data_IF_333968141068
#
_entry.id   IF_333968141068
#
_cell.length_a   1.000
_cell.length_b   1.000
_cell.length_c   1.000
_cell.angle_alpha   90.00
_cell.angle_beta   90.00
_cell.angle_gamma   90.00
#
_symmetry.space_group_name_H-M   'P 1'
#
loop_
_entity.id
_entity.type
_entity.pdbx_description
1 polymer ?
#
# COMPACT_ATOMS: atom_id res chain seq x y z
N UNK A 1 10.47 -0.49 -31.71
CA UNK A 1 10.54 1.09 -31.75
C UNK A 1 9.41 1.34 -30.36
N UNK A 2 9.80 1.92 -29.23
CA UNK A 2 8.41 1.87 -28.32
C UNK A 2 7.30 3.03 -28.82
N UNK A 3 6.38 2.34 -28.73
CA UNK A 3 5.14 2.35 -28.61
C UNK A 3 4.63 3.77 -28.94
N UNK A 4 4.18 4.63 -30.23
CA UNK A 4 3.77 6.00 -29.82
C UNK A 4 2.10 6.38 -28.86
N UNK A 5 2.64 6.69 -27.34
CA UNK A 5 1.90 5.95 -26.37
C UNK A 5 0.72 6.92 -26.99
N UNK A 6 0.63 7.89 -27.30
CA UNK A 6 -0.19 8.91 -27.94
C UNK A 6 -1.71 8.15 -29.13
N UNK A 7 -0.93 7.25 -29.85
CA UNK A 7 -1.73 6.35 -30.42
C UNK A 7 -2.82 5.20 -30.15
N UNK A 8 -2.51 5.42 -28.62
CA UNK A 8 -2.87 3.89 -27.82
C UNK A 8 -4.38 4.64 -27.41
N UNK A 9 -4.96 3.87 -27.04
CA UNK A 9 -6.30 3.26 -26.29
C UNK A 9 -6.30 2.58 -24.95
N UNK A 10 -6.82 3.62 -24.07
CA UNK A 10 -7.10 3.06 -22.71
C UNK A 10 -8.64 2.25 -22.14
N UNK A 11 -8.79 1.61 -22.09
CA UNK A 11 -10.34 1.52 -21.04
C UNK A 11 -9.85 0.60 -19.89
N UNK A 12 -10.86 0.86 -18.96
CA UNK A 12 -11.03 0.64 -17.70
C UNK A 12 -12.43 -0.46 -17.02
N UNK A 13 -11.89 -1.17 -16.06
CA UNK A 13 -12.89 -1.63 -15.90
C UNK A 13 -12.26 -1.33 -14.10
N UNK A 14 -13.97 -1.04 -13.57
CA UNK A 14 -13.80 -0.44 -11.71
C UNK A 14 -13.20 0.22 -11.82
N UNK A 15 -13.82 1.72 -12.38
CA UNK A 15 -13.61 3.34 -12.41
C UNK A 15 -13.62 3.93 -10.82
N UNK A 16 -13.24 3.06 -9.34
CA UNK A 16 -13.34 3.47 -8.58
C UNK A 16 -12.35 4.79 -7.67
N UNK A 17 -11.73 5.02 -6.68
CA UNK A 17 -10.85 5.76 -6.34
C UNK A 17 -9.73 5.65 -7.16
N UNK A 18 -9.05 4.49 -7.20
CA UNK A 18 -7.94 4.23 -7.85
C UNK A 18 -7.85 4.17 -9.77
N UNK A 19 -8.90 3.72 -10.46
CA UNK A 19 -9.20 3.84 -11.64
C UNK A 19 -9.60 5.24 -12.10
N UNK A 20 -9.88 5.54 -11.40
CA UNK A 20 -10.52 6.90 -12.57
C UNK A 20 -9.27 8.48 -12.20
N UNK A 21 -8.33 7.92 -10.75
CA UNK A 21 -7.47 8.85 -10.63
C UNK A 21 -6.28 8.25 -11.91
N UNK A 22 -6.12 6.78 -11.75
CA UNK A 22 -5.19 6.73 -12.99
C UNK A 22 -5.36 6.91 -14.31
N UNK A 23 -6.97 6.98 -14.84
CA UNK A 23 -7.47 7.27 -15.94
C UNK A 23 -7.07 8.84 -16.40
N UNK A 24 -7.70 9.63 -15.10
CA UNK A 24 -7.50 11.35 -15.14
C UNK A 24 -6.17 11.54 -15.97
N UNK A 25 -5.44 10.71 -15.11
CA UNK A 25 -3.78 11.05 -15.34
C UNK A 25 -2.94 10.84 -16.75
N UNK A 26 -3.49 10.04 -17.39
CA UNK A 26 -3.45 8.70 -18.42
C UNK A 26 -4.08 9.49 -19.58
N UNK A 27 -4.87 10.33 -19.19
CA UNK A 27 -5.90 11.14 -20.61
C UNK A 27 -5.20 12.00 -20.99
N UNK A 28 -4.03 12.55 -20.48
CA UNK A 28 -3.01 13.93 -20.88
C UNK A 28 -2.06 12.81 -21.89
N UNK A 29 -1.61 11.85 -21.81
CA UNK A 29 -0.88 11.06 -22.54
C UNK A 29 -1.71 9.93 -23.86
N UNK A 30 -2.34 9.49 -23.47
CA UNK A 30 -3.25 8.74 -24.63
C UNK A 30 -4.74 9.08 -24.87
N UNK A 31 -5.49 8.17 -25.35
CA UNK A 31 -6.89 7.73 -25.79
C UNK A 31 -7.22 7.47 -24.62
N UNK A 32 -8.28 7.61 -23.32
CA UNK A 32 -9.22 6.83 -22.50
C UNK A 32 -10.73 6.63 -23.33
N UNK A 33 -10.43 4.78 -23.56
CA UNK A 33 -11.80 4.69 -24.21
C UNK A 33 -12.98 4.03 -23.47
N UNK A 34 -13.07 3.16 -23.02
CA UNK A 34 -14.50 2.57 -21.92
C UNK A 34 -14.34 2.77 -20.67
N UNK A 35 -15.02 3.59 -20.19
CA UNK A 35 -14.98 3.59 -18.74
C UNK A 35 -16.45 2.78 -17.91
N UNK A 36 -15.98 1.18 -17.74
CA UNK A 36 -16.54 -0.18 -17.24
C UNK A 36 -17.16 0.10 -15.59
N UNK A 37 -18.37 0.50 -15.52
CA UNK A 37 -18.56 0.06 -14.03
C UNK A 37 -19.85 -0.52 -13.71
N UNK A 38 -20.05 -1.53 -12.80
CA UNK A 38 -21.34 -2.14 -12.23
C UNK A 38 -22.81 -1.32 -12.54
N UNK A 39 -22.51 0.02 -13.16
CA UNK A 39 -23.63 0.70 -13.75
C UNK A 39 -23.32 1.75 -14.27
N UNK A 40 -24.24 1.96 -15.37
CA UNK A 40 -23.90 2.96 -16.93
C UNK A 40 -23.38 4.19 -15.75
N UNK A 41 -24.69 4.90 -14.84
CA UNK A 41 -24.58 5.98 -14.00
C UNK A 41 -23.29 6.01 -13.38
N UNK A 42 -23.23 5.26 -12.83
CA UNK A 42 -21.86 5.27 -11.73
C UNK A 42 -20.34 5.11 -12.44
N UNK A 43 -20.17 4.90 -13.92
CA UNK A 43 -19.77 4.77 -15.33
C UNK A 43 -19.57 5.95 -15.44
N UNK A 44 -20.44 6.82 -16.13
CA UNK A 44 -20.66 8.19 -16.32
C UNK A 44 -20.54 9.48 -15.33
N UNK A 45 -20.64 8.72 -14.19
CA UNK A 45 -19.96 10.11 -13.04
C UNK A 45 -18.46 9.63 -13.28
N UNK A 46 -17.54 8.57 -13.39
CA UNK A 46 -16.21 8.34 -13.81
C UNK A 46 -15.74 9.31 -14.97
N UNK A 47 -16.21 8.90 -15.87
CA UNK A 47 -15.91 10.00 -17.22
C UNK A 47 -15.83 11.05 -16.76
N UNK A 48 -16.96 11.79 -16.10
CA UNK A 48 -17.20 12.96 -15.55
C UNK A 48 -16.29 13.83 -15.38
N UNK A 49 -15.67 12.78 -14.13
CA UNK A 49 -14.47 12.93 -13.52
C UNK A 49 -13.14 13.07 -14.00
N UNK A 50 -12.78 11.80 -15.02
CA UNK A 50 -11.38 11.91 -15.92
C UNK A 50 -11.85 13.02 -16.81
N UNK A 51 -12.95 13.21 -17.49
CA UNK A 51 -12.44 14.28 -18.23
C UNK A 51 -12.74 13.70 -19.80
N UNK A 52 -12.31 12.21 -20.18
CA UNK A 52 -12.37 11.35 -21.22
C UNK A 52 -13.32 10.00 -20.87
N UNK A 53 -13.23 9.96 -22.22
CA UNK A 53 -13.61 8.28 -21.97
C UNK A 53 -15.34 8.16 -22.70
N UNK A 54 -15.86 6.48 -22.57
CA UNK A 54 -16.97 6.82 -22.46
C UNK A 54 -17.68 5.96 -21.87
N UNK A 55 -18.87 6.08 -21.09
CA UNK A 55 -19.60 5.28 -20.07
C UNK A 55 -20.29 3.55 -20.59
N UNK A 56 -19.64 2.99 -20.13
CA UNK A 56 -20.74 1.38 -20.53
C UNK A 56 -20.33 0.99 -19.07
N UNK A 57 -21.75 -0.50 -19.11
CA UNK A 57 -21.48 -1.58 -18.66
C UNK A 57 -21.03 -2.86 -18.79
N UNK A 58 -20.72 -3.16 -20.06
CA UNK A 58 -19.93 -3.73 -20.58
C UNK A 58 -18.81 -3.79 -21.75
N UNK A 59 -17.87 -4.52 -21.78
CA UNK A 59 -16.67 -4.12 -22.73
C UNK A 59 -17.45 -4.10 -24.08
N UNK A 60 -17.12 -3.39 -25.31
CA UNK A 60 -18.15 -3.72 -26.76
C UNK A 60 -16.64 -3.48 -27.55
N UNK A 61 -16.06 -3.08 -28.01
CA UNK A 61 -14.95 -2.54 -28.74
C UNK A 61 -13.28 -2.90 -27.98
N UNK A 62 -12.84 -3.35 -28.93
CA UNK A 62 -10.94 -3.33 -28.31
C UNK A 62 -10.37 -1.96 -27.99
N UNK A 63 -9.41 -2.50 -26.58
CA UNK A 63 -8.75 -1.14 -26.57
C UNK A 63 -7.00 -2.04 -26.38
N UNK A 64 -5.69 -1.05 -26.98
CA UNK A 64 -4.62 -1.29 -26.40
C UNK A 64 -4.12 -1.78 -24.86
N UNK A 65 -4.49 -1.39 -23.98
CA UNK A 65 -4.24 -1.41 -22.58
C UNK A 65 -5.75 -1.68 -21.88
N UNK A 66 -6.17 -2.15 -21.03
CA UNK A 66 -6.58 -2.58 -20.40
C UNK A 66 -6.13 -2.45 -18.69
N UNK A 67 -6.91 -2.04 -17.65
CA UNK A 67 -7.00 -1.70 -16.85
C UNK A 67 -7.90 -2.25 -15.52
N UNK A 68 -8.05 -2.83 -14.75
CA UNK A 68 -8.85 -3.50 -14.48
C UNK A 68 -8.46 -3.06 -12.51
N UNK A 69 -9.21 -2.11 -12.34
CA UNK A 69 -8.82 -1.73 -10.92
C UNK A 69 -10.31 -1.67 -10.22
N UNK A 70 -11.10 -3.14 -9.66
CA UNK A 70 -12.09 -3.21 -9.51
C UNK A 70 -11.13 -3.76 -7.57
N UNK A 71 -11.94 -4.42 -6.68
CA UNK A 71 -11.48 -4.61 -5.49
C UNK A 71 -10.55 -5.81 -6.15
N UNK A 72 -9.68 -6.49 -4.84
CA UNK A 72 -8.79 -7.61 -5.60
C UNK A 72 -9.72 -8.95 -5.83
N UNK A 73 -10.75 -8.98 -4.93
CA UNK A 73 -11.30 -10.47 -4.95
C UNK A 73 -12.15 -10.22 -6.08
N UNK A 74 -12.49 -9.02 -6.99
CA UNK A 74 -12.98 -9.05 -8.03
C UNK A 74 -12.03 -9.23 -9.55
N UNK A 75 -11.23 -9.26 -9.41
CA UNK A 75 -10.03 -8.93 -10.43
C UNK A 75 -10.01 -10.22 -11.81
N UNK A 76 -10.14 -11.39 -10.78
CA UNK A 76 -10.28 -12.42 -11.67
C UNK A 76 -11.63 -12.37 -12.14
N UNK A 77 -13.17 -12.02 -11.67
CA UNK A 77 -13.66 -12.17 -12.61
C UNK A 77 -14.57 -10.83 -14.05
N UNK A 78 -14.05 -10.15 -13.49
CA UNK A 78 -13.31 -8.62 -14.30
C UNK A 78 -12.54 -9.28 -15.69
N UNK A 79 -11.60 -9.83 -15.01
CA UNK A 79 -11.11 -10.55 -16.56
C UNK A 79 -11.37 -11.47 -17.08
N UNK A 80 -12.06 -11.96 -16.71
CA UNK A 80 -12.64 -13.32 -17.09
C UNK A 80 -14.12 -12.16 -18.21
N UNK A 81 -14.92 -11.59 -17.88
CA UNK A 81 -15.75 -10.48 -18.51
C UNK A 81 -15.00 -9.88 -20.06
N UNK A 82 -13.81 -9.60 -19.87
CA UNK A 82 -13.06 -9.23 -20.97
C UNK A 82 -12.66 -10.81 -21.76
N UNK A 83 -12.43 -11.49 -21.41
CA UNK A 83 -11.85 -13.01 -21.80
C UNK A 83 -13.36 -13.39 -22.82
N UNK A 84 -14.81 -13.02 -22.21
CA UNK A 84 -15.64 -13.78 -22.34
C UNK A 84 -16.15 -13.01 -23.43
N UNK A 85 -16.12 -11.29 -23.72
CA UNK A 85 -16.23 -10.41 -24.41
C UNK A 85 -15.57 -10.58 -25.80
N UNK A 86 -14.62 -11.02 -26.14
CA UNK A 86 -14.14 -11.36 -27.32
C UNK A 86 -13.30 -9.93 -27.38
N UNK A 87 -12.82 -9.12 -26.79
CA UNK A 87 -12.52 -7.87 -27.53
C UNK A 87 -11.40 -7.54 -27.20
N UNK A 88 -10.10 -9.20 -26.49
CA UNK A 88 -8.84 -8.52 -26.64
C UNK A 88 -7.78 -9.47 -27.48
N UNK A 89 -6.98 -8.72 -27.94
CA UNK A 89 -5.75 -8.92 -29.00
C UNK A 89 -4.73 -9.45 -28.54
N UNK A 90 -3.82 -10.37 -29.44
CA UNK A 90 -2.61 -10.90 -28.56
C UNK A 90 -1.35 -9.73 -28.27
N UNK A 91 -1.28 -8.35 -29.09
CA UNK A 91 -0.72 -7.55 -28.86
C UNK A 91 -1.27 -6.13 -27.60
N UNK A 92 -2.77 -6.71 -26.63
CA UNK A 92 -3.05 -6.03 -25.77
C UNK A 92 -2.21 -6.33 -24.67
N UNK A 93 -2.64 -5.20 -24.03
CA UNK A 93 -1.74 -5.16 -22.60
C UNK A 93 -3.42 -5.37 -21.37
N UNK A 94 -3.17 -5.67 -20.51
CA UNK A 94 -4.13 -5.86 -19.50
C UNK A 94 -3.32 -5.83 -17.99
N UNK A 95 -3.58 -5.09 -17.27
CA UNK A 95 -3.10 -5.11 -15.87
C UNK A 95 -4.06 -4.56 -14.96
N UNK A 96 -3.72 -4.88 -13.53
CA UNK A 96 -4.35 -4.65 -12.21
C UNK A 96 -3.54 -4.05 -11.82
N UNK A 97 -4.01 -3.50 -10.17
CA UNK A 97 -3.51 -2.61 -9.34
C UNK A 97 -2.82 -2.97 -7.79
N UNK A 98 -3.80 -4.44 -7.34
CA UNK A 98 -3.15 -4.93 -6.68
C UNK A 98 -1.78 -5.18 -5.64
N UNK A 99 -1.64 -5.01 -4.47
CA UNK A 99 -0.27 -5.04 -4.77
C UNK A 99 -0.16 -6.44 -4.13
N UNK A 100 -1.39 -6.90 -3.59
CA UNK A 100 -0.79 -8.63 -2.85
C UNK A 100 -0.93 -9.33 -4.25
N UNK A 101 -1.34 -9.37 -5.15
CA UNK A 101 -1.85 -10.93 -6.63
C UNK A 101 -1.16 -10.43 -7.33
N UNK A 102 -0.59 -11.23 -8.11
CA UNK A 102 0.51 -11.19 -9.17
C UNK A 102 -0.32 -10.79 -10.08
N UNK A 103 -0.01 -10.99 -11.76
CA UNK A 103 -0.37 -10.89 -12.54
C UNK A 103 -0.93 -12.26 -12.87
N UNK A 104 -0.66 -13.17 -12.93
CA UNK A 104 -1.63 -14.39 -12.62
C UNK A 104 -2.74 -14.43 -12.63
N UNK A 105 -3.02 -13.82 -11.46
CA UNK A 105 -4.53 -13.81 -11.40
C UNK A 105 -5.80 -13.36 -13.00
N UNK A 106 -5.35 -12.75 -13.86
CA UNK A 106 -5.76 -12.15 -14.63
C UNK A 106 -6.22 -13.39 -15.08
N UNK A 107 -5.20 -14.38 -15.35
CA UNK A 107 -5.47 -15.76 -16.49
C UNK A 107 -6.02 -15.60 -17.40
N UNK A 108 -5.29 -14.83 -18.45
CA UNK A 108 -5.86 -14.44 -19.60
C UNK A 108 -4.09 -14.92 -20.10
N UNK A 109 -4.39 -15.72 -21.75
CA UNK A 109 -2.79 -16.45 -22.02
C UNK A 109 -2.71 -16.12 -23.19
N UNK A 110 -3.65 -15.38 -24.31
CA UNK A 110 -3.54 -14.62 -25.38
C UNK A 110 -3.03 -13.24 -25.57
N UNK A 111 -2.70 -12.76 -24.49
CA UNK A 111 -2.61 -11.10 -23.93
C UNK A 111 -1.35 -10.97 -23.06
N UNK A 112 -0.72 -9.93 -23.34
CA UNK A 112 0.81 -9.10 -22.16
C UNK A 112 -0.38 -9.00 -20.72
N UNK A 113 0.35 -9.77 -19.89
CA UNK A 113 -0.32 -9.41 -18.70
C UNK A 113 0.81 -8.85 -17.55
N UNK A 114 0.35 -8.02 -16.94
CA UNK A 114 0.80 -7.38 -15.77
C UNK A 114 0.17 -6.85 -14.72
N UNK A 115 0.85 -6.49 -12.91
CA UNK A 115 0.22 -5.87 -12.03
C UNK A 115 1.38 -4.62 -11.93
N UNK A 116 0.76 -3.87 -11.53
CA UNK A 116 1.42 -2.37 -11.08
C UNK A 116 0.60 -1.77 -9.83
N UNK A 117 1.21 -1.82 -8.87
CA UNK A 117 0.86 -1.45 -7.48
C UNK A 117 1.48 -0.21 -6.94
N UNK A 118 0.80 1.26 -7.26
CA UNK A 118 0.75 2.44 -7.10
C UNK A 118 1.37 2.18 -5.20
N UNK A 119 2.22 2.58 -4.51
CA UNK A 119 2.45 2.93 -3.48
C UNK A 119 1.81 4.19 -2.91
N UNK A 120 0.49 4.24 -3.17
CA UNK A 120 -0.02 5.85 -2.79
C UNK A 120 -1.60 5.39 -2.19
N UNK A 121 -2.15 6.27 -1.17
CA UNK A 121 -3.33 6.43 -0.81
C UNK A 121 -4.60 7.28 -1.91
N UNK A 122 -4.77 6.03 -2.01
CA UNK A 122 -6.15 6.65 -2.89
C UNK A 122 -7.48 6.73 -2.34
N UNK A 123 -7.25 8.05 -0.81
CA UNK A 123 -8.50 8.18 0.07
C UNK A 123 -9.45 9.05 -0.68
N UNK A 124 -8.63 10.12 -1.24
CA UNK A 124 -9.68 11.35 -2.31
C UNK A 124 -9.24 11.31 -3.44
N UNK A 125 -9.42 11.18 -4.59
CA UNK A 125 -9.35 11.29 -6.30
C UNK A 125 -8.40 12.58 -6.47
N UNK A 126 -9.31 13.36 -6.22
CA UNK A 126 -8.55 14.64 -6.33
C UNK A 126 -7.27 15.20 -5.87
N UNK A 127 -7.31 14.78 -4.36
CA UNK A 127 -5.91 15.11 -4.11
C UNK A 127 -4.76 14.45 -4.43
N UNK A 128 -5.01 12.71 -4.80
CA UNK A 128 -4.77 11.80 -5.17
C UNK A 128 -3.72 12.33 -6.57
N UNK A 129 -4.51 12.93 -7.69
CA UNK A 129 -4.31 13.42 -8.86
C UNK A 129 -2.60 14.15 -8.54
N UNK A 130 -3.19 15.10 -7.66
CA UNK A 130 -1.97 16.54 -7.12
C UNK A 130 -0.71 15.95 -6.30
N UNK A 131 -0.79 14.89 -6.28
CA UNK A 131 0.22 13.85 -4.74
C UNK A 131 0.75 13.32 -5.84
N UNK A 132 0.18 12.71 -6.75
CA UNK A 132 0.74 11.24 -7.84
C UNK A 132 2.26 11.47 -7.91
N UNK A 133 2.73 12.89 -8.36
CA UNK A 133 3.74 13.00 -8.98
C UNK A 133 4.94 12.05 -8.06
N UNK A 134 6.30 11.20 -8.54
CA UNK A 134 7.02 10.81 -7.03
C UNK A 134 6.31 9.30 -6.49
N UNK A 135 5.34 9.12 -7.02
CA UNK A 135 4.77 7.77 -6.06
C UNK A 135 5.34 6.59 -7.01
N UNK A 136 6.09 5.87 -5.79
CA UNK A 136 6.65 4.48 -6.68
C UNK A 136 5.89 3.53 -6.89
N UNK A 137 6.13 3.25 -7.77
CA UNK A 137 5.06 1.85 -8.34
C UNK A 137 5.67 0.28 -8.48
N UNK A 138 5.33 -0.62 -7.92
CA UNK A 138 5.85 -2.06 -7.83
C UNK A 138 5.11 -2.71 -8.97
N UNK A 139 6.15 -2.95 -10.24
CA UNK A 139 5.51 -3.67 -11.61
C UNK A 139 6.06 -5.18 -11.76
N UNK A 140 5.36 -5.71 -12.10
CA UNK A 140 5.96 -7.58 -12.58
C UNK A 140 4.76 -7.63 -13.90
N UNK A 141 4.97 -8.27 -14.46
CA UNK A 141 4.21 -9.49 -15.43
C UNK A 141 5.19 -9.88 -16.44
N UNK A 142 4.31 -9.68 -17.75
CA UNK A 142 5.30 -10.06 -18.79
C UNK A 142 6.05 -9.53 -19.31
N UNK A 143 7.46 -9.21 -20.45
CA UNK A 143 8.21 -8.68 -20.68
C UNK A 143 7.79 -7.36 -21.60
N UNK A 144 6.93 -7.63 -22.21
CA UNK A 144 5.95 -6.98 -23.06
C UNK A 144 4.97 -5.79 -22.36
N UNK A 145 4.28 -6.66 -21.42
CA UNK A 145 3.90 -5.64 -20.84
C UNK A 145 4.53 -4.35 -19.71
N UNK A 146 5.35 -4.95 -19.48
CA UNK A 146 6.48 -3.92 -18.52
C UNK A 146 7.03 -2.74 -19.41
N UNK A 147 7.44 -3.17 -20.68
CA UNK A 147 7.82 -2.06 -21.59
C UNK A 147 6.81 -1.11 -22.34
N UNK A 148 5.65 -1.57 -22.03
CA UNK A 148 4.57 -0.82 -22.17
C UNK A 148 4.50 -0.06 -21.46
N UNK A 149 3.71 -0.48 -20.09
CA UNK A 149 3.19 0.32 -18.85
C UNK A 149 4.45 1.22 -17.84
N UNK A 150 5.87 0.89 -18.04
CA UNK A 150 6.34 1.40 -17.49
C UNK A 150 6.45 2.87 -18.07
N UNK A 151 7.20 3.17 -19.57
CA UNK A 151 6.96 4.73 -19.98
C UNK A 151 5.79 5.45 -19.53
N UNK A 152 4.36 4.49 -19.40
CA UNK A 152 3.00 4.95 -19.22
C UNK A 152 2.79 5.67 -17.97
N UNK A 153 3.58 4.69 -16.93
CA UNK A 153 3.42 5.40 -15.67
C UNK A 153 4.63 6.39 -15.15
N UNK A 154 5.63 6.83 -16.28
CA UNK A 154 6.61 7.49 -16.48
C UNK A 154 6.27 9.49 -16.76
N UNK A 155 5.50 8.78 -17.72
CA UNK A 155 5.00 10.00 -18.31
C UNK A 155 4.11 10.93 -16.94
N UNK A 156 3.45 9.99 -16.21
CA UNK A 156 2.99 10.71 -15.09
C UNK A 156 3.49 10.95 -13.81
N UNK A 157 4.73 10.85 -14.26
CA UNK A 157 5.97 11.26 -13.06
C UNK A 157 5.43 10.20 -12.06
N UNK A 158 5.20 8.69 -12.13
CA UNK A 158 5.35 8.11 -11.35
C UNK A 158 6.96 7.76 -11.11
N UNK A 159 7.29 6.67 -10.53
CA UNK A 159 8.80 5.95 -10.40
C UNK A 159 8.56 4.14 -10.25
N UNK A 160 8.32 3.71 -11.03
CA UNK A 160 8.16 2.08 -11.14
C UNK A 160 9.55 1.29 -10.93
N UNK A 161 9.63 0.51 -10.22
CA UNK A 161 10.14 -0.41 -10.17
C UNK A 161 9.76 -2.10 -9.74
N UNK A 162 10.57 -2.55 -10.78
CA UNK A 162 10.00 -4.30 -10.60
C UNK A 162 10.27 -5.00 -9.25
N UNK A 163 9.48 -5.86 -9.42
CA UNK A 163 9.27 -6.99 -7.73
C UNK A 163 9.51 -8.06 -8.54
N UNK A 164 9.56 -9.24 -7.81
CA UNK A 164 9.56 -10.20 -7.77
C UNK A 164 8.11 -10.85 -7.50
N UNK A 165 7.61 -11.34 -8.46
CA UNK A 165 6.03 -12.15 -8.46
C UNK A 165 5.73 -13.57 -7.42
N UNK A 166 7.43 -13.67 -7.37
CA UNK A 166 7.03 -14.98 -6.05
C UNK A 166 6.75 -14.19 -4.38
N UNK A 167 6.98 -13.46 -4.81
CA UNK A 167 7.13 -12.34 -3.01
C UNK A 167 6.35 -11.26 -2.74
N UNK A 168 5.22 -10.58 -4.06
CA UNK A 168 4.36 -10.02 -4.66
C UNK A 168 3.78 -9.71 -2.40
N UNK A 169 3.31 -10.88 -2.11
CA UNK A 169 2.52 -10.97 -0.76
C UNK A 169 3.48 -10.13 0.14
N UNK A 170 4.23 -10.98 0.24
CA UNK A 170 5.62 -10.19 1.22
C UNK A 170 5.85 -8.86 1.26
N UNK A 171 5.99 -8.58 -0.28
CA UNK A 171 5.68 -6.97 -0.55
C UNK A 171 5.02 -6.29 -0.28
N UNK A 172 3.69 -6.53 -0.48
CA UNK A 172 2.13 -6.10 0.26
C UNK A 172 2.37 -6.04 1.47
N UNK A 173 2.67 -7.11 2.17
CA UNK A 173 2.81 -7.09 3.57
C UNK A 173 3.20 -6.10 4.41
N UNK A 174 4.64 -5.44 3.33
CA UNK A 174 5.72 -4.57 4.28
C UNK A 174 5.29 -3.00 4.06
N UNK A 175 4.12 -3.09 3.09
CA UNK A 175 3.41 -1.75 2.84
C UNK A 175 2.35 -1.40 3.56
N UNK A 176 1.59 -2.66 4.31
CA UNK A 176 0.61 -2.92 5.25
C UNK A 176 1.18 -2.45 6.39
N UNK A 177 2.46 -3.33 7.11
CA UNK A 177 2.99 -2.89 8.02
C UNK A 177 3.42 -1.27 8.41
N UNK A 178 3.84 -0.93 7.34
CA UNK A 178 4.26 0.41 7.65
C UNK A 178 3.28 1.54 7.28
N UNK A 179 2.47 1.71 6.47
CA UNK A 179 1.71 2.24 6.53
C UNK A 179 0.25 2.16 6.89
N UNK A 180 -0.37 0.83 7.04
CA UNK A 180 -1.76 0.94 7.50
C UNK A 180 -1.83 0.44 9.25
N UNK A 181 -0.55 -0.27 9.51
CA UNK A 181 -0.32 -0.65 11.33
C UNK A 181 0.40 0.61 11.77
N UNK A 182 0.76 1.66 10.93
CA UNK A 182 0.98 3.04 11.61
C UNK A 182 0.07 3.45 12.25
N UNK A 183 -1.15 3.47 11.31
CA UNK A 183 -2.27 4.37 11.86
C UNK A 183 -3.16 3.90 12.81
N UNK A 184 -3.27 2.14 12.93
CA UNK A 184 -3.42 1.34 13.98
C UNK A 184 -2.53 1.70 15.22
N UNK A 185 -1.36 1.72 14.99
CA UNK A 185 -0.11 2.07 16.44
C UNK A 185 -0.17 3.43 16.70
N UNK A 186 -0.71 4.63 15.72
CA UNK A 186 -1.04 6.02 16.51
C UNK A 186 -2.39 6.02 17.50
N UNK A 187 -3.41 5.24 16.92
CA UNK A 187 -4.82 5.08 17.53
C UNK A 187 -4.43 4.54 18.80
N UNK A 188 -3.98 3.98 18.77
CA UNK A 188 -3.63 2.66 20.11
C UNK A 188 -2.76 3.69 20.75
N UNK A 189 -1.87 4.09 20.35
CA UNK A 189 -1.26 5.22 21.26
C UNK A 189 -1.81 6.23 22.53
N UNK A 190 -2.77 7.49 21.31
CA UNK A 190 -3.80 7.86 21.34
C UNK A 190 -4.81 7.21 22.67
N UNK A 191 -4.98 5.75 22.79
CA UNK A 191 -5.90 5.83 23.58
C UNK A 191 -5.04 5.10 24.77
N UNK A 192 -4.17 4.81 25.10
CA UNK A 192 -3.29 4.84 26.29
C UNK A 192 -2.99 6.13 26.97
N UNK A 193 -2.47 7.31 26.12
CA UNK A 193 -2.40 8.65 26.47
C UNK A 193 -3.95 9.14 27.64
N UNK A 194 -5.17 9.00 26.53
CA UNK A 194 -6.46 9.31 27.22
C UNK A 194 -6.36 8.18 28.23
N UNK A 195 -6.56 6.86 28.75
CA UNK A 195 -6.19 6.32 29.88
C UNK A 195 -5.56 6.68 30.56
N UNK A 196 -4.16 7.03 30.65
CA UNK A 196 -3.42 7.74 31.32
C UNK A 196 -3.98 9.42 31.84
N UNK A 197 -4.95 9.89 31.30
CA UNK A 197 -5.58 11.27 31.92
C UNK A 197 -5.06 12.18 30.75
N UNK A 198 -4.72 12.23 29.87
CA UNK A 198 -4.01 12.56 29.17
C UNK A 198 -5.23 13.21 27.83
N UNK A 199 -5.46 14.23 27.78
CA UNK A 199 -6.47 14.26 26.81
C UNK A 199 -6.52 15.10 25.86
N UNK A 200 -6.93 15.08 24.68
CA UNK A 200 -6.04 15.81 23.63
C UNK A 200 -6.92 17.11 23.75
N UNK A 201 -6.11 18.15 23.46
CA UNK A 201 -6.55 19.84 23.58
C UNK A 201 -6.67 20.36 22.71
N UNK A 202 -8.56 20.79 22.18
CA UNK A 202 -8.78 21.10 20.36
C UNK A 202 -8.43 20.29 19.45
N UNK A 203 -8.44 18.94 19.86
CA UNK A 203 -8.85 18.08 18.36
C UNK A 203 -7.01 17.55 18.51
N UNK A 204 -5.74 18.14 19.10
CA UNK A 204 -4.69 17.99 18.40
C UNK A 204 -4.33 16.46 19.64
N UNK A 205 -3.85 15.87 18.78
CA UNK A 205 -2.55 14.85 19.35
C UNK A 205 -1.37 15.15 19.74
N UNK A 206 -1.43 14.92 21.20
CA UNK A 206 0.43 15.59 21.88
C UNK A 206 1.84 14.72 21.62
N UNK A 207 1.20 13.94 20.73
CA UNK A 207 2.44 13.55 20.36
C UNK A 207 2.58 14.05 19.39
N UNK A 208 1.83 14.40 17.99
CA UNK A 208 2.20 14.79 17.03
C UNK A 208 3.72 15.11 16.59
N UNK A 209 4.27 16.41 17.24
CA UNK A 209 5.20 16.33 17.15
C UNK A 209 6.90 15.59 17.32
N UNK A 210 6.72 14.63 18.27
CA UNK A 210 7.41 13.33 18.90
C UNK A 210 7.47 12.58 17.65
N UNK A 211 6.36 12.60 16.96
CA UNK A 211 5.95 10.94 15.88
C UNK A 211 6.50 12.05 15.08
N UNK A 212 6.77 13.38 14.54
CA UNK A 212 7.05 13.32 12.93
C UNK A 212 8.28 13.72 13.16
N UNK A 213 9.19 13.94 14.16
CA UNK A 213 10.55 13.87 14.35
C UNK A 213 11.03 12.62 14.19
N UNK A 214 10.39 11.83 14.95
CA UNK A 214 10.75 9.85 15.47
C UNK A 214 10.63 9.87 13.77
N UNK A 215 9.90 9.83 12.48
CA UNK A 215 9.89 9.83 11.05
C UNK A 215 11.23 10.37 10.60
N UNK A 216 11.03 11.23 10.83
CA UNK A 216 12.19 12.66 10.17
C UNK A 216 13.63 11.66 10.80
N UNK A 217 13.75 11.41 11.55
CA UNK A 217 14.90 10.67 11.94
C UNK A 217 15.24 9.69 11.54
N UNK A 218 13.97 8.43 11.36
CA UNK A 218 14.02 7.50 10.85
C UNK A 218 14.74 7.38 9.27
N UNK A 219 14.28 8.28 8.41
CA UNK A 219 14.40 8.44 7.13
C UNK A 219 15.79 9.65 6.34
N UNK A 220 15.87 10.33 7.60
CA UNK A 220 17.36 11.05 7.59
C UNK A 220 18.61 10.14 7.75
N UNK A 221 18.52 8.99 8.64
CA UNK A 221 19.50 8.00 9.31
C UNK A 221 19.36 6.72 8.79
N UNK A 222 19.11 5.98 9.38
CA UNK A 222 18.67 4.58 9.19
C UNK A 222 18.30 4.00 11.08
N UNK A 223 17.54 2.72 11.15
CA UNK A 223 16.93 2.01 12.38
C UNK A 223 17.73 2.33 13.46
N UNK A 224 18.82 2.02 13.31
CA UNK A 224 19.81 1.96 14.20
C UNK A 224 20.50 3.06 15.03
N UNK A 225 20.68 4.67 14.05
CA UNK A 225 20.46 5.76 14.71
C UNK A 225 19.57 6.27 15.17
N UNK A 226 18.37 5.77 14.58
CA UNK A 226 17.24 6.68 14.81
C UNK A 226 16.50 6.20 16.28
N UNK A 227 16.85 5.04 16.44
CA UNK A 227 16.51 4.22 17.44
C UNK A 227 16.77 5.03 19.57
N UNK A 228 15.73 4.94 19.86
CA UNK A 228 15.77 5.71 21.40
C UNK A 228 14.93 5.32 22.33
N UNK A 229 15.07 5.36 23.67
CA UNK A 229 14.15 5.28 24.60
C UNK A 229 14.24 4.29 24.94
N UNK A 230 13.83 3.11 26.67
CA UNK A 230 14.56 2.33 27.40
C UNK A 230 14.79 1.05 27.20
N UNK A 231 14.69 0.54 25.78
CA UNK A 231 14.46 -0.84 25.09
C UNK A 231 16.20 -0.29 24.59
N UNK A 232 16.52 0.62 23.97
CA UNK A 232 17.40 1.64 23.28
C UNK A 232 18.93 1.63 24.44
N UNK A 233 17.89 1.80 25.92
CA UNK A 233 19.55 1.92 26.84
C UNK A 233 19.57 0.80 27.91
N UNK A 234 19.04 -0.21 27.39
CA UNK A 234 18.47 -1.49 28.13
C UNK A 234 18.15 -1.20 29.79
N UNK A 235 17.12 -0.47 29.60
CA UNK A 235 16.34 0.38 31.20
C UNK A 235 15.59 -0.74 31.35
N UNK A 236 15.77 -1.52 31.92
CA UNK A 236 14.93 -3.34 32.49
C UNK A 236 13.64 -2.36 33.37
N UNK A 237 14.23 -1.51 34.19
CA UNK A 237 13.08 -1.10 35.18
C UNK A 237 11.59 -0.39 34.55
N UNK A 238 12.00 0.34 33.78
CA UNK A 238 11.07 1.09 32.62
C UNK A 238 10.41 -0.43 31.94
N UNK A 239 10.85 -0.90 31.49
CA UNK A 239 10.25 -1.68 30.55
C UNK A 239 9.07 -2.75 31.68
N UNK A 240 9.41 -3.01 32.87
CA UNK A 240 8.58 -3.83 33.96
C UNK A 240 7.80 -3.19 33.89
N UNK A 241 7.72 -1.72 34.29
CA UNK A 241 7.03 -0.78 34.94
C UNK A 241 5.50 -0.46 33.81
N UNK A 242 6.24 -1.13 32.40
CA UNK A 242 5.14 -0.63 31.37
C UNK A 242 4.52 -1.90 31.17
N UNK A 243 5.00 -3.03 31.23
CA UNK A 243 4.34 -4.10 31.22
C UNK A 243 3.02 -4.56 32.27
N UNK A 244 3.57 -3.82 33.47
CA UNK A 244 2.80 -3.72 34.93
C UNK A 244 1.35 -2.90 34.71
N UNK A 245 1.47 -1.66 34.30
CA UNK A 245 0.56 -0.52 33.61
C UNK A 245 -0.01 -1.51 32.81
N UNK A 246 0.26 -2.16 31.74
CA UNK A 246 -0.34 -2.81 30.44
C UNK A 246 -1.27 -3.82 31.05
N UNK A 247 -0.90 -4.91 32.18
CA UNK A 247 -1.62 -6.00 32.63
C UNK A 247 -3.11 -5.72 32.87
N UNK A 248 -3.47 -4.12 33.34
CA UNK A 248 -4.79 -3.83 33.80
C UNK A 248 -5.62 -3.45 32.23
N UNK A 249 -4.81 -3.30 31.26
CA UNK A 249 -5.54 -2.87 29.97
C UNK A 249 -5.92 -3.86 29.29
N UNK A 250 -6.46 -3.85 28.02
CA UNK A 250 -6.73 -4.94 26.72
C UNK A 250 -5.74 -5.64 26.36
N UNK A 251 -6.36 -7.00 26.43
CA UNK A 251 -5.05 -7.71 26.26
C UNK A 251 -4.20 -7.42 25.07
N UNK A 252 -4.65 -7.08 23.95
CA UNK A 252 -4.24 -6.80 22.56
C UNK A 252 -3.09 -5.72 22.94
N UNK A 253 -3.22 -4.58 23.71
CA UNK A 253 -2.12 -3.39 24.04
C UNK A 253 -1.03 -4.10 24.75
N UNK A 254 -0.96 -5.34 25.02
CA UNK A 254 0.17 -5.84 25.77
C UNK A 254 0.89 -6.70 24.59
N UNK A 255 -0.26 -7.48 23.76
CA UNK A 255 0.24 -8.44 22.26
C UNK A 255 1.28 -7.66 21.25
N UNK A 256 0.98 -5.76 21.33
CA UNK A 256 1.53 -5.18 20.29
C UNK A 256 2.56 -4.92 21.09
N UNK A 257 2.69 -3.93 22.12
CA UNK A 257 3.65 -3.74 22.77
C UNK A 257 5.09 -4.80 23.12
N UNK A 258 4.55 -6.26 23.16
CA UNK A 258 5.71 -6.73 23.62
C UNK A 258 6.08 -7.27 21.91
N UNK A 259 5.08 -7.57 21.33
CA UNK A 259 5.74 -7.70 19.37
C UNK A 259 6.79 -6.63 19.16
N UNK A 260 6.39 -5.49 19.51
CA UNK A 260 7.30 -4.41 18.83
C UNK A 260 8.30 -4.40 19.59
N UNK A 261 8.33 -4.27 20.98
CA UNK A 261 9.17 -4.38 21.56
C UNK A 261 10.38 -5.87 21.63
N UNK A 262 10.32 -6.63 21.13
CA UNK A 262 11.56 -7.81 20.68
C UNK A 262 11.64 -7.44 19.09
N UNK A 263 11.34 -6.46 18.27
CA UNK A 263 11.62 -6.16 17.18
C UNK A 263 12.89 -5.07 17.56
N UNK A 264 12.16 -4.00 18.37
CA UNK A 264 13.28 -2.69 19.24
C UNK A 264 14.39 -3.33 19.59
N UNK A 265 14.25 -4.58 20.55
CA UNK A 265 15.48 -5.05 21.70
C UNK A 265 16.62 -5.67 19.91
N UNK A 266 16.23 -6.06 18.63
CA UNK A 266 16.69 -6.14 18.07
C UNK A 266 17.98 -5.44 17.76
N UNK A 267 16.87 -4.43 17.24
CA UNK A 267 17.74 -3.05 16.59
C UNK A 267 18.79 -2.45 17.68
N UNK A 268 18.22 -2.37 18.84
CA UNK A 268 19.11 -1.97 20.15
C UNK A 268 20.56 -3.23 20.09
N UNK A 269 20.04 -4.33 20.02
CA UNK A 269 21.39 -5.27 20.45
C UNK A 269 22.49 -4.42 18.90
N UNK A 270 21.98 -4.31 17.68
CA UNK A 270 22.98 -3.25 16.68
C UNK A 270 23.38 -2.26 17.14
N UNK A 271 22.81 -1.22 17.54
CA UNK A 271 22.76 -0.13 18.22
C UNK A 271 24.04 0.08 19.04
N UNK A 272 24.10 -0.85 19.84
CA UNK A 272 25.48 -1.91 21.44
C UNK A 272 25.29 -0.66 22.56
N UNK A 273 24.10 0.12 22.41
CA UNK A 273 24.24 1.16 23.76
C UNK A 273 23.97 -0.10 25.22
N UNK A 274 23.11 -0.66 24.80
CA UNK A 274 22.45 -1.36 25.91
C UNK A 274 23.55 -3.09 26.26
N UNK A 275 23.97 -3.36 27.01
CA UNK A 275 24.69 -4.62 27.71
C UNK A 275 23.82 -5.82 27.29
N UNK A 276 24.43 -6.54 26.78
CA UNK A 276 24.00 -7.84 26.37
C UNK A 276 23.06 -8.28 27.69
N UNK A 277 23.62 -8.21 28.73
CA UNK A 277 22.70 -8.64 29.84
C UNK A 277 21.18 -7.86 29.81
N UNK A 278 21.44 -6.68 30.01
CA UNK A 278 20.48 -6.22 29.92
C UNK A 278 18.82 -6.37 28.93
N UNK A 279 19.61 -6.37 27.49
CA UNK A 279 19.16 -6.71 26.37
C UNK A 279 18.24 -8.40 26.54
N UNK A 280 18.69 -9.33 27.52
CA UNK A 280 18.62 -10.55 28.07
C UNK A 280 17.07 -10.80 28.55
N UNK A 281 17.50 -9.74 29.83
CA UNK A 281 16.34 -9.76 30.58
C UNK A 281 15.65 -8.75 30.06
N UNK A 282 15.59 -7.91 29.08
CA UNK A 282 14.19 -7.22 28.46
C UNK A 282 13.61 -7.97 27.53
N UNK A 283 14.56 -9.27 27.15
CA UNK A 283 13.87 -10.82 26.66
C UNK A 283 13.19 -11.39 27.27
N UNK A 284 13.53 -11.72 28.26
CA UNK A 284 12.65 -12.85 29.17
C UNK A 284 11.00 -11.70 29.38
N UNK A 285 11.49 -10.44 29.51
CA UNK A 285 10.07 -9.84 30.39
C UNK A 285 9.35 -9.98 29.22
N UNK A 286 9.60 -9.55 28.13
CA UNK A 286 8.84 -9.74 26.91
C UNK A 286 7.64 -10.92 26.55
N UNK A 287 8.86 -11.59 26.69
CA UNK A 287 8.49 -13.08 26.11
C UNK A 287 7.78 -13.73 27.51
N UNK A 288 7.72 -13.67 28.91
CA UNK A 288 6.98 -14.04 29.91
C UNK A 288 5.32 -13.55 29.57
N UNK A 289 5.01 -15.00 29.80
CA UNK A 289 3.25 -14.94 29.67
C UNK A 289 2.64 -15.16 28.13
N UNK A 290 3.43 -16.08 27.07
CA UNK A 290 2.56 -16.45 26.40
C UNK A 290 2.46 -17.44 26.14
N UNK A 291 2.86 -18.62 27.39
CA UNK A 291 3.26 -20.02 27.68
C UNK A 291 1.36 -20.05 28.33
N UNK A 292 -0.04 -19.67 27.29
CA UNK A 292 -0.94 -20.11 27.51
C UNK A 292 -2.08 -20.24 26.41
N UNK A 293 -2.02 -20.81 25.62
CA UNK A 293 -3.06 -21.34 24.59
C UNK A 293 -2.67 -21.98 23.44
N UNK A 294 -2.33 -23.66 23.84
CA UNK A 294 -2.53 -24.80 22.89
C UNK A 294 -4.11 -25.23 22.77
#
# INVERSE_FOLDING_TARGET
MPDNLSSLTLSCIGAGRLGKTLCHLFAQNLHIGHIINCSKDSAQLAVDFIGAGEARSTPVECADIWLIATPDNEIKAASAVLRNAGVLRESDTVFHCSGALNATVLDLHDCHTASVHPIHSFADPQQSISQFAGTPCGIEGSRRALERLQPLFEQVAAKPFVIDSQHKALYHAATVMTCNYLVSLLELGQKMLTTAGVSPQNGANPLEPLIRQTLDNYFNTDAVSALTGPIARGDTATVVSHIQALQQQPSNWQQVYRALGNTTRQIAAEQGQASAENLIAIDRLLNSGTDHHD
#
